data_IF_168205971240
#
_entry.id   IF_168205971240
#
_cell.length_a   1.000
_cell.length_b   1.000
_cell.length_c   1.000
_cell.angle_alpha   90.00
_cell.angle_beta   90.00
_cell.angle_gamma   90.00
#
_symmetry.space_group_name_H-M   'P 1'
#
loop_
_entity.id
_entity.type
_entity.pdbx_description
1 polymer ?
#
# COMPACT_ATOMS: atom_id res chain seq x y z
N UNK A 1 -12.84 8.04 -19.42
CA UNK A 1 -12.95 7.47 -18.32
C UNK A 1 -11.58 6.37 -18.46
N UNK A 2 -10.69 5.87 -19.61
CA UNK A 2 -9.39 4.87 -19.44
C UNK A 2 -8.24 5.81 -18.40
N UNK A 3 -8.19 7.03 -18.76
CA UNK A 3 -7.14 8.06 -18.35
C UNK A 3 -7.66 8.03 -16.69
N UNK A 4 -8.77 7.95 -16.28
CA UNK A 4 -8.64 8.44 -14.58
C UNK A 4 -8.61 7.04 -14.29
N UNK A 5 -8.70 5.60 -14.88
CA UNK A 5 -8.65 4.40 -14.31
C UNK A 5 -7.12 4.14 -13.66
N UNK A 6 -6.34 4.92 -14.99
CA UNK A 6 -4.93 4.61 -14.98
C UNK A 6 -4.36 5.72 -13.52
N UNK A 7 -4.53 6.38 -13.58
CA UNK A 7 -4.82 7.34 -12.30
C UNK A 7 -4.73 7.09 -10.82
N UNK A 8 -6.08 6.30 -10.89
CA UNK A 8 -6.42 5.64 -9.64
C UNK A 8 -5.70 4.59 -9.58
N UNK A 9 -5.32 3.89 -10.16
CA UNK A 9 -4.61 2.79 -10.45
C UNK A 9 -3.30 2.73 -9.60
N UNK A 10 -2.88 3.28 -10.53
CA UNK A 10 -1.46 3.82 -9.85
C UNK A 10 -1.42 4.82 -8.65
N UNK A 11 -2.07 5.78 -8.38
CA UNK A 11 -2.23 5.89 -6.54
C UNK A 11 -2.26 4.94 -5.88
N UNK A 12 -2.98 4.41 -5.92
CA UNK A 12 -3.61 2.56 -5.05
C UNK A 12 -1.92 1.90 -5.15
N UNK A 13 -1.53 1.92 -6.27
CA UNK A 13 0.22 1.08 -6.48
C UNK A 13 1.10 1.82 -5.39
N UNK A 14 0.65 3.37 -5.71
CA UNK A 14 2.20 4.58 -4.58
C UNK A 14 1.86 4.24 -3.48
N UNK A 15 0.85 4.06 -2.87
CA UNK A 15 0.17 3.84 -1.17
C UNK A 15 0.03 2.37 -1.09
N UNK A 16 0.03 1.15 -1.31
CA UNK A 16 0.23 0.03 -1.14
C UNK A 16 1.52 -0.76 -1.60
N UNK A 17 2.56 0.29 -2.09
CA UNK A 17 4.07 -0.27 -2.41
C UNK A 17 4.93 -0.41 -1.31
N UNK A 18 4.88 0.35 -0.24
CA UNK A 18 5.67 0.45 1.17
C UNK A 18 4.70 -0.70 2.03
N UNK A 19 4.01 -1.31 1.71
CA UNK A 19 2.94 -2.08 2.63
C UNK A 19 3.24 -3.71 2.06
N UNK A 20 3.27 -3.79 0.48
CA UNK A 20 3.11 -4.91 -0.14
C UNK A 20 4.95 -5.13 0.52
N UNK A 21 6.04 -4.24 -0.05
CA UNK A 21 7.43 -4.30 0.36
C UNK A 21 7.69 -5.01 1.88
N UNK A 22 7.13 -4.38 2.59
CA UNK A 22 7.39 -4.84 3.78
C UNK A 22 6.42 -6.65 4.54
N UNK A 23 5.65 -6.68 3.70
CA UNK A 23 5.14 -7.76 3.86
C UNK A 23 5.50 -9.29 3.28
N UNK A 24 6.34 -8.50 1.96
CA UNK A 24 6.85 -9.67 1.05
C UNK A 24 8.50 -10.06 2.01
N UNK A 25 8.65 -8.95 2.63
CA UNK A 25 10.20 -8.94 3.45
C UNK A 25 9.69 -9.94 4.43
N UNK A 26 8.66 -10.04 5.13
CA UNK A 26 7.88 -10.50 6.60
C UNK A 26 8.36 -11.81 5.70
N UNK A 27 7.82 -12.29 4.63
CA UNK A 27 6.96 -13.43 4.26
C UNK A 27 8.55 -14.06 3.95
N UNK A 28 9.46 -13.46 3.28
CA UNK A 28 10.84 -13.86 2.82
C UNK A 28 11.51 -14.55 3.93
N UNK A 29 11.98 -13.76 5.26
CA UNK A 29 12.20 -13.95 6.53
C UNK A 29 11.95 -15.03 7.48
N UNK A 30 10.10 -15.02 7.16
CA UNK A 30 9.71 -16.82 7.41
C UNK A 30 9.95 -17.46 6.74
N UNK A 31 10.26 -17.83 5.47
CA UNK A 31 10.97 -18.73 4.24
C UNK A 31 12.42 -19.08 4.52
N UNK A 32 13.06 -18.29 5.14
CA UNK A 32 14.20 -18.39 5.89
C UNK A 32 14.15 -19.06 6.99
N UNK A 33 13.32 -18.81 7.89
CA UNK A 33 13.27 -19.49 9.40
C UNK A 33 12.86 -20.73 9.79
N UNK A 34 11.73 -21.11 8.50
CA UNK A 34 11.30 -21.94 8.32
C UNK A 34 12.52 -23.41 7.89
N UNK A 35 13.20 -23.03 7.10
CA UNK A 35 14.65 -23.68 6.75
C UNK A 35 15.55 -24.18 7.82
N UNK A 36 15.07 -22.60 8.87
CA UNK A 36 16.01 -22.88 10.04
C UNK A 36 15.69 -23.62 10.96
N UNK A 37 14.32 -23.83 11.42
CA UNK A 37 14.06 -24.41 12.81
C UNK A 37 12.94 -24.75 12.43
N UNK A 38 12.47 -25.93 12.18
CA UNK A 38 11.13 -26.61 11.43
C UNK A 38 10.45 -27.13 12.73
N UNK A 39 10.58 -26.98 13.95
CA UNK A 39 9.85 -26.84 15.10
C UNK A 39 9.42 -25.89 15.33
N UNK A 40 9.59 -24.64 15.36
CA UNK A 40 9.07 -23.68 15.51
C UNK A 40 7.43 -23.42 15.16
N UNK A 41 6.58 -23.48 15.81
CA UNK A 41 4.69 -23.05 15.21
C UNK A 41 5.17 -21.64 14.60
N UNK A 42 5.27 -22.23 13.31
CA UNK A 42 6.11 -20.92 12.11
C UNK A 42 4.29 -20.07 12.09
N UNK A 43 3.29 -20.59 11.88
CA UNK A 43 1.65 -20.06 12.29
C UNK A 43 1.59 -19.07 13.70
N UNK A 44 2.06 -19.52 14.45
CA UNK A 44 1.72 -18.76 16.37
C UNK A 44 2.76 -17.78 15.91
N UNK A 45 3.82 -17.79 15.45
CA UNK A 45 5.19 -16.59 14.88
C UNK A 45 4.87 -15.54 13.84
N UNK A 46 4.52 -16.28 12.93
CA UNK A 46 4.07 -15.63 11.46
C UNK A 46 3.15 -14.84 11.54
N UNK A 47 1.98 -15.11 11.97
CA UNK A 47 0.79 -14.13 12.29
C UNK A 47 0.99 -12.71 12.95
N UNK A 48 1.55 -13.04 14.02
CA UNK A 48 1.57 -11.59 14.72
C UNK A 48 2.62 -11.12 14.45
N UNK A 49 3.41 -10.96 14.17
CA UNK A 49 4.71 -10.83 12.93
C UNK A 49 4.40 -9.86 12.21
N UNK A 50 3.27 -10.97 11.02
CA UNK A 50 3.05 -9.64 9.95
C UNK A 50 1.54 -8.87 10.26
N UNK A 51 1.29 -9.02 11.57
CA UNK A 51 -0.04 -7.95 11.81
C UNK A 51 0.82 -6.89 12.29
N UNK A 52 1.98 -7.06 13.39
CA UNK A 52 3.13 -6.05 13.76
C UNK A 52 3.15 -5.28 12.65
N UNK A 53 3.72 -5.76 11.43
CA UNK A 53 4.67 -4.94 10.39
C UNK A 53 3.49 -4.80 9.49
N UNK A 54 2.72 -4.80 8.97
CA UNK A 54 0.89 -3.81 8.82
C UNK A 54 0.79 -3.13 9.56
N UNK A 55 0.70 -2.69 10.80
CA UNK A 55 0.28 -1.56 11.50
C UNK A 55 1.16 -0.54 11.33
N UNK A 56 2.46 -0.86 11.73
CA UNK A 56 4.05 -0.15 11.41
C UNK A 56 3.62 -0.03 10.15
N UNK A 57 3.50 -0.19 8.89
CA UNK A 57 3.68 0.51 7.69
C UNK A 57 2.45 1.33 7.62
N UNK A 58 1.10 1.08 8.03
CA UNK A 58 -0.39 1.56 8.12
C UNK A 58 0.30 3.20 8.71
N UNK A 59 0.69 3.47 9.70
CA UNK A 59 1.00 4.39 10.80
C UNK A 59 2.12 5.16 9.65
N UNK A 60 3.14 4.56 9.28
CA UNK A 60 4.09 5.15 8.68
C UNK A 60 3.55 5.60 6.87
N UNK A 61 2.50 5.32 6.49
CA UNK A 61 2.02 5.68 5.49
C UNK A 61 0.76 6.57 5.84
N UNK A 62 0.07 6.91 7.21
CA UNK A 62 -0.60 8.05 7.36
C UNK A 62 0.06 9.14 7.34
N UNK A 63 0.90 9.14 7.67
CA UNK A 63 1.83 10.14 7.53
C UNK A 63 2.19 11.16 6.17
N UNK A 64 2.29 10.08 5.69
CA UNK A 64 2.72 10.60 3.77
C UNK A 64 1.22 10.95 2.71
N UNK A 65 0.42 10.39 3.20
CA UNK A 65 -0.93 11.21 2.49
C UNK A 65 -1.14 12.42 2.44
N UNK A 66 -1.13 13.37 2.92
CA UNK A 66 -1.36 14.41 2.64
C UNK A 66 -0.95 14.91 1.22
N UNK A 67 0.42 15.15 1.16
CA UNK A 67 1.06 14.98 -0.30
C UNK A 67 0.08 14.70 -1.44
N UNK A 68 -0.04 13.37 -1.08
CA UNK A 68 -0.80 12.88 -2.63
C UNK A 68 -2.08 13.26 -2.68
N UNK A 69 -2.73 13.52 -1.77
CA UNK A 69 -4.70 13.81 -1.92
C UNK A 69 -4.37 15.24 -2.52
N UNK A 70 -3.84 16.06 -2.33
CA UNK A 70 -4.14 17.57 -2.50
C UNK A 70 -3.62 17.57 -4.46
N UNK A 71 -3.18 16.42 -4.74
CA UNK A 71 -2.97 15.97 -6.46
C UNK A 71 -3.83 15.45 -7.02
N UNK A 72 -4.14 14.39 -6.66
CA UNK A 72 -5.41 13.80 -6.93
C UNK A 72 -7.10 14.38 -6.64
N UNK A 73 -7.05 14.99 -5.67
CA UNK A 73 -7.82 15.95 -5.68
C UNK A 73 -8.48 17.38 -6.30
N UNK A 74 -7.14 17.86 -7.26
CA UNK A 74 -7.14 18.98 -8.11
C UNK A 74 -7.23 18.18 -9.71
N UNK A 75 -6.81 17.16 -9.70
CA UNK A 75 -7.42 16.29 -10.92
C UNK A 75 -8.52 15.75 -11.45
N UNK A 76 -9.31 15.50 -10.23
CA UNK A 76 -11.15 15.12 -10.37
C UNK A 76 -11.59 16.30 -10.76
N UNK A 77 -10.84 17.80 -10.01
CA UNK A 77 -11.73 19.10 -10.19
C UNK A 77 -11.96 19.22 -11.70
N UNK A 78 -10.20 19.03 -12.30
CA UNK A 78 -10.11 19.77 -13.82
C UNK A 78 -10.84 18.49 -14.40
N UNK A 79 -11.00 17.35 -14.32
CA UNK A 79 -11.78 16.43 -14.82
C UNK A 79 -13.35 16.90 -14.77
N UNK A 80 -14.04 17.41 -13.83
CA UNK A 80 -15.41 17.64 -13.50
C UNK A 80 -15.69 19.24 -14.06
N UNK A 81 -14.51 19.83 -14.30
CA UNK A 81 -14.61 21.10 -15.29
C UNK A 81 -14.98 20.65 -16.58
N UNK A 82 -13.73 19.48 -17.23
CA UNK A 82 -14.27 19.44 -18.45
C UNK A 82 -15.15 19.15 -18.90
N UNK A 83 -16.09 17.95 -17.94
CA UNK A 83 -17.22 17.27 -17.89
C UNK A 83 -18.69 18.28 -18.36
N UNK A 84 -18.38 19.39 -17.26
CA UNK A 84 -19.60 20.10 -16.87
C UNK A 84 -19.39 21.48 -18.30
N UNK A 85 -18.65 20.99 -19.38
CA UNK A 85 -18.77 22.01 -20.44
C UNK A 85 -17.92 23.35 -20.08
N UNK A 86 -17.38 23.70 -18.61
CA UNK A 86 -16.57 24.93 -18.67
C UNK A 86 -15.42 24.21 -19.28
N UNK A 87 -14.83 24.72 -20.49
CA UNK A 87 -14.07 24.72 -20.92
C UNK A 87 -13.48 25.20 -22.38
#
# INVERSE_FOLDING_TARGET
VAGFGAVMFAGAIHLALPAVVAILMVNIAFGVISRAAPTLNLFAVGFPVAIMMGFIVLTFSIGTHGVFWEGQTLQAFNLLEKLLGAG
#
